data_IF_564702372240
#
_entry.id   IF_564702372240
#
_cell.length_a   1.000
_cell.length_b   1.000
_cell.length_c   1.000
_cell.angle_alpha   90.00
_cell.angle_beta   90.00
_cell.angle_gamma   90.00
#
_symmetry.space_group_name_H-M   'P 1'
#
loop_
_entity.id
_entity.type
_entity.pdbx_description
1 polymer ?
#
# COMPACT_ATOMS: atom_id res chain seq x y z
N UNK A 1 64.24 5.38 45.61
CA UNK A 1 63.22 5.73 45.93
C UNK A 1 62.56 7.16 44.64
N UNK A 2 63.14 7.66 43.14
CA UNK A 2 62.72 8.62 42.64
C UNK A 2 62.36 8.07 41.73
N UNK A 3 62.64 7.14 41.08
CA UNK A 3 62.07 6.12 39.66
C UNK A 3 60.14 5.99 39.78
N UNK A 4 59.95 6.34 40.86
CA UNK A 4 58.31 5.71 40.79
C UNK A 4 57.71 7.03 40.66
N UNK A 5 57.80 8.56 40.61
CA UNK A 5 57.16 9.37 40.91
C UNK A 5 56.11 10.07 39.46
N UNK A 6 54.85 10.36 39.90
CA UNK A 6 54.47 11.18 38.63
C UNK A 6 54.74 11.96 38.37
N UNK A 7 54.33 12.50 36.49
CA UNK A 7 55.38 13.88 36.64
C UNK A 7 54.93 15.03 36.74
N UNK A 8 53.13 15.12 37.38
CA UNK A 8 53.02 16.09 38.14
C UNK A 8 54.02 15.95 39.60
N UNK A 9 54.22 15.24 40.71
CA UNK A 9 54.75 14.96 41.29
C UNK A 9 56.06 15.17 41.17
N UNK A 10 57.06 14.84 40.38
CA UNK A 10 58.05 15.40 39.68
C UNK A 10 58.71 16.48 40.04
N UNK A 11 57.35 17.06 38.76
CA UNK A 11 57.53 18.95 38.93
C UNK A 11 56.95 19.55 40.79
N UNK A 12 56.46 19.18 41.35
CA UNK A 12 56.44 19.65 42.32
C UNK A 12 57.26 19.62 43.50
N UNK A 13 57.79 18.70 43.45
CA UNK A 13 59.47 18.45 44.68
C UNK A 13 60.34 19.02 43.18
N UNK A 14 60.37 19.46 42.52
CA UNK A 14 61.52 20.26 41.65
C UNK A 14 61.39 21.97 42.03
N UNK A 15 60.05 22.11 41.87
CA UNK A 15 59.94 23.34 41.97
C UNK A 15 59.96 23.68 43.72
N UNK A 16 59.34 22.87 44.32
CA UNK A 16 59.51 23.51 45.41
C UNK A 16 60.89 22.98 46.57
N UNK A 17 61.74 22.06 46.51
CA UNK A 17 63.16 22.31 46.38
C UNK A 17 63.92 23.75 45.79
N UNK A 18 63.70 23.45 44.50
CA UNK A 18 64.55 24.41 43.99
C UNK A 18 64.04 26.33 44.37
N UNK A 19 62.97 26.35 44.58
CA UNK A 19 62.40 27.64 45.64
C UNK A 19 63.27 27.66 46.76
N UNK A 20 63.13 26.33 47.53
CA UNK A 20 63.78 26.52 48.56
C UNK A 20 65.87 27.12 48.84
N UNK A 21 65.82 26.23 47.64
CA UNK A 21 67.44 26.65 46.95
C UNK A 21 68.29 27.76 46.80
N UNK A 22 66.93 28.59 46.14
CA UNK A 22 67.28 29.66 45.64
C UNK A 22 67.02 30.63 47.08
N UNK A 23 66.08 30.85 47.74
CA UNK A 23 65.69 31.66 49.44
C UNK A 23 67.38 31.35 49.69
N UNK A 24 67.31 30.39 50.27
CA UNK A 24 68.46 30.13 51.15
C UNK A 24 70.30 30.79 50.63
N UNK A 25 69.98 30.88 49.16
CA UNK A 25 71.43 31.28 48.66
C UNK A 25 71.09 32.88 48.24
N UNK A 26 69.75 33.36 48.15
CA UNK A 26 69.50 34.83 47.97
C UNK A 26 70.33 35.69 49.11
N UNK A 27 70.26 35.63 50.32
CA UNK A 27 71.36 36.27 51.60
C UNK A 27 72.56 36.34 51.60
N UNK A 28 73.39 35.85 50.53
CA UNK A 28 74.92 34.77 50.51
C UNK A 28 75.61 35.68 49.23
N UNK A 29 75.08 36.62 48.42
CA UNK A 29 75.44 36.53 46.72
C UNK A 29 75.72 38.52 46.26
N UNK A 30 76.95 38.87 46.37
CA UNK A 30 77.49 39.57 46.20
C UNK A 30 77.23 39.93 43.98
N UNK A 31 77.60 38.59 43.80
CA UNK A 31 77.75 38.59 42.37
C UNK A 31 76.46 38.79 41.12
N UNK A 32 76.11 39.80 40.49
CA UNK A 32 75.45 40.55 39.87
C UNK A 32 74.81 39.35 38.96
N UNK A 33 75.59 38.54 38.63
CA UNK A 33 75.34 37.26 37.36
C UNK A 33 74.24 36.55 38.01
N UNK A 34 74.32 35.58 38.73
CA UNK A 34 74.23 34.88 39.95
C UNK A 34 72.63 35.13 40.06
N UNK A 35 72.48 36.36 40.47
CA UNK A 35 71.62 37.21 41.75
C UNK A 35 70.44 37.40 40.26
N UNK A 36 70.78 37.69 38.82
CA UNK A 36 70.09 37.35 37.69
C UNK A 36 69.27 36.16 37.43
N UNK A 37 69.88 35.00 37.52
CA UNK A 37 69.84 33.71 37.27
C UNK A 37 68.73 33.54 38.04
N UNK A 38 68.77 33.60 39.50
CA UNK A 38 68.21 33.46 40.69
C UNK A 38 66.28 33.87 40.24
N UNK A 39 66.69 35.40 40.22
CA UNK A 39 65.21 36.17 40.10
C UNK A 39 64.64 36.02 38.19
N UNK A 40 65.17 35.28 37.44
CA UNK A 40 64.88 34.76 36.39
C UNK A 40 63.88 33.23 36.36
N UNK A 41 64.67 32.31 37.52
CA UNK A 41 64.18 30.81 38.02
C UNK A 41 63.12 31.24 38.99
N UNK A 42 62.57 32.17 39.56
CA UNK A 42 61.35 32.34 40.40
C UNK A 42 60.51 32.19 39.81
N UNK A 43 59.97 33.02 38.78
CA UNK A 43 58.49 33.10 38.26
C UNK A 43 58.28 31.77 37.64
N UNK A 44 58.80 31.27 37.02
CA UNK A 44 58.12 29.77 36.54
C UNK A 44 58.40 28.91 37.47
N UNK A 45 59.07 28.44 38.45
CA UNK A 45 59.08 27.70 39.22
C UNK A 45 57.76 28.19 40.87
N UNK A 46 57.62 29.42 40.52
CA UNK A 46 56.53 29.83 41.91
C UNK A 46 55.10 29.36 41.22
N UNK A 47 55.19 29.54 39.76
CA UNK A 47 53.95 28.97 38.98
C UNK A 47 53.74 27.21 38.65
N UNK A 48 54.56 26.54 38.72
CA UNK A 48 54.89 25.15 39.17
C UNK A 48 54.38 24.49 40.01
N UNK A 49 55.11 25.43 41.00
CA UNK A 49 54.67 25.20 42.35
C UNK A 49 53.08 25.51 42.85
N UNK A 50 52.36 26.15 41.90
CA UNK A 50 50.77 26.92 42.22
C UNK A 50 49.98 26.07 41.64
N UNK A 51 50.13 25.65 40.57
CA UNK A 51 49.00 25.04 39.23
C UNK A 51 49.35 23.89 39.75
N UNK A 52 48.05 23.11 40.19
CA UNK A 52 47.84 21.58 39.45
C UNK A 52 48.01 21.13 38.25
N UNK A 53 48.38 20.19 38.17
CA UNK A 53 48.94 19.43 36.84
C UNK A 53 49.47 20.16 35.30
N UNK A 54 50.49 20.83 36.25
CA UNK A 54 51.22 21.83 35.45
C UNK A 54 51.89 20.87 34.31
N UNK A 55 52.18 19.32 34.47
CA UNK A 55 52.86 18.45 33.31
C UNK A 55 52.15 18.11 32.56
N UNK A 56 50.70 18.89 32.30
CA UNK A 56 49.38 18.84 31.20
C UNK A 56 49.91 20.33 30.19
N UNK A 57 50.34 21.07 31.30
CA UNK A 57 50.41 22.48 30.58
C UNK A 57 51.76 22.51 29.50
N UNK A 58 52.88 21.77 30.75
CA UNK A 58 53.86 21.96 29.99
C UNK A 58 54.66 20.57 29.51
N UNK A 59 53.97 19.70 28.81
CA UNK A 59 54.03 17.93 28.30
C UNK A 59 55.33 18.13 28.04
N UNK A 60 55.99 18.91 26.89
CA UNK A 60 57.24 18.96 26.06
C UNK A 60 58.25 18.82 26.86
N UNK A 61 58.54 19.80 27.82
CA UNK A 61 59.68 19.97 28.72
C UNK A 61 59.12 19.36 29.64
N UNK A 62 58.31 19.11 30.38
CA UNK A 62 58.41 17.80 31.01
C UNK A 62 59.11 16.42 30.88
N UNK A 63 58.56 16.26 29.63
CA UNK A 63 59.42 14.71 29.04
C UNK A 63 60.83 15.08 28.54
N UNK A 64 60.66 15.91 28.03
CA UNK A 64 62.88 16.45 27.84
C UNK A 64 63.39 16.75 29.07
N UNK A 65 63.04 17.16 30.24
CA UNK A 65 63.93 17.53 30.97
C UNK A 65 63.71 16.44 32.23
N UNK A 66 62.92 15.87 32.43
CA UNK A 66 62.72 14.23 33.57
C UNK A 66 63.95 14.07 33.90
N UNK A 67 65.05 13.65 33.35
CA UNK A 67 66.23 13.28 34.00
C UNK A 67 66.74 13.95 34.43
N UNK A 68 67.07 15.25 33.55
CA UNK A 68 67.50 16.48 34.17
C UNK A 68 67.55 17.21 35.78
N UNK A 69 66.23 16.99 35.74
CA UNK A 69 65.34 17.44 37.19
C UNK A 69 65.21 16.28 37.81
N UNK A 70 65.27 14.75 37.66
CA UNK A 70 65.69 13.81 38.72
C UNK A 70 66.80 13.55 38.89
N UNK A 71 67.75 14.20 37.84
CA UNK A 71 69.16 14.43 38.25
C UNK A 71 70.02 15.21 39.47
N UNK A 72 68.77 16.36 39.32
CA UNK A 72 68.89 18.00 40.26
C UNK A 72 68.41 17.71 41.66
N UNK A 73 67.30 17.11 41.77
CA UNK A 73 66.61 16.42 42.77
C UNK A 73 67.36 15.24 43.92
N UNK A 74 68.06 14.41 43.38
CA UNK A 74 69.14 13.70 43.68
C UNK A 74 70.51 14.94 44.64
N UNK A 75 70.78 15.84 43.82
CA UNK A 75 71.87 16.27 43.83
C UNK A 75 71.30 17.31 45.15
N UNK A 76 70.28 17.80 45.61
CA UNK A 76 69.43 18.55 46.48
C UNK A 76 69.36 17.68 47.50
N UNK A 77 68.94 16.48 47.70
CA UNK A 77 69.43 14.99 48.62
C UNK A 77 70.28 14.95 48.88
N UNK A 78 71.61 15.04 48.35
CA UNK A 78 72.75 14.93 48.45
C UNK A 78 73.34 16.47 49.72
N UNK A 79 73.18 17.03 48.76
CA UNK A 79 73.66 18.86 49.38
C UNK A 79 72.45 19.68 49.76
N UNK A 80 72.00 19.82 49.99
CA UNK A 80 70.30 20.76 50.59
C UNK A 80 71.27 22.18 49.70
N UNK A 81 70.39 22.51 49.11
CA UNK A 81 70.59 24.26 49.06
C UNK A 81 72.12 24.16 47.82
N UNK A 82 72.28 23.45 47.32
CA UNK A 82 73.94 24.00 46.60
C UNK A 82 73.38 24.15 44.98
N UNK A 83 73.99 25.14 44.94
CA UNK A 83 73.84 26.39 43.71
C UNK A 83 74.97 25.77 42.69
N UNK A 84 75.59 24.80 42.69
CA UNK A 84 76.41 23.86 41.80
C UNK A 84 75.72 24.05 40.59
N UNK A 85 74.79 23.73 40.17
CA UNK A 85 73.55 23.58 39.09
C UNK A 85 72.69 24.57 38.61
N UNK A 86 73.53 25.78 39.03
CA UNK A 86 72.37 26.80 38.83
C UNK A 86 71.91 27.31 37.67
N UNK A 87 72.96 26.77 37.02
CA UNK A 87 73.05 27.33 35.00
C UNK A 87 72.30 26.00 34.60
N UNK A 88 72.12 24.67 35.15
CA UNK A 88 71.36 23.83 34.13
C UNK A 88 69.66 24.11 35.23
N UNK A 89 69.87 24.93 36.37
CA UNK A 89 68.41 24.78 36.69
C UNK A 89 67.68 26.33 36.03
N UNK A 90 68.33 27.32 35.62
CA UNK A 90 68.22 28.27 35.17
C UNK A 90 67.23 28.14 33.40
N UNK A 91 68.60 27.20 32.64
CA UNK A 91 68.29 26.96 31.68
C UNK A 91 66.86 25.92 31.84
N UNK A 92 66.35 24.92 32.78
CA UNK A 92 65.35 24.42 32.95
C UNK A 92 64.19 25.27 32.72
N UNK A 93 64.56 26.11 33.70
CA UNK A 93 63.52 27.29 34.12
C UNK A 93 62.98 28.45 32.98
N UNK A 94 63.90 28.68 32.22
CA UNK A 94 63.99 29.45 30.64
C UNK A 94 63.50 28.35 29.60
N UNK A 95 63.48 26.89 29.64
CA UNK A 95 62.93 26.16 28.71
C UNK A 95 61.29 26.11 29.10
N UNK A 96 60.50 25.71 30.56
CA UNK A 96 58.98 25.94 30.57
C UNK A 96 58.86 27.26 30.76
N UNK A 97 59.21 28.42 31.25
CA UNK A 97 58.88 29.53 31.06
C UNK A 97 58.28 29.25 29.22
N UNK A 98 59.46 28.85 28.34
CA UNK A 98 58.67 29.54 26.99
C UNK A 98 57.32 28.77 26.71
N UNK A 99 57.45 27.10 27.20
CA UNK A 99 56.41 26.50 26.63
C UNK A 99 54.79 27.28 27.11
N UNK A 100 55.24 27.36 28.47
CA UNK A 100 54.20 28.09 28.83
C UNK A 100 53.90 29.63 28.63
N UNK A 101 54.66 30.37 28.19
CA UNK A 101 54.18 31.24 27.55
C UNK A 101 52.97 31.19 26.26
N UNK A 102 53.82 30.20 25.45
CA UNK A 102 53.35 29.55 24.19
C UNK A 102 51.88 29.14 24.64
N UNK A 103 51.56 28.44 25.58
CA UNK A 103 50.23 27.76 26.39
C UNK A 103 49.35 28.81 26.71
N UNK A 104 49.94 30.79 27.15
CA UNK A 104 48.88 31.53 27.26
C UNK A 104 48.75 31.86 25.93
N UNK A 105 49.42 32.07 25.17
CA UNK A 105 49.27 32.68 23.74
C UNK A 105 47.77 31.71 23.03
N UNK A 106 48.03 30.87 22.86
CA UNK A 106 47.39 29.46 22.56
C UNK A 106 45.78 29.57 23.16
N UNK A 107 45.36 30.32 24.60
CA UNK A 107 44.63 30.17 25.18
C UNK A 107 43.98 31.45 25.49
N UNK A 108 44.64 32.16 24.98
CA UNK A 108 44.03 33.95 24.86
C UNK A 108 44.25 34.77 26.11
N UNK A 109 45.54 33.81 27.31
CA UNK A 109 45.63 33.87 28.31
C UNK A 109 46.10 35.07 28.18
N UNK A 110 46.14 36.34 29.17
CA UNK A 110 47.58 37.25 29.51
C UNK A 110 48.64 36.81 29.87
N UNK A 111 50.07 37.31 29.38
CA UNK A 111 51.29 36.52 29.37
C UNK A 111 51.91 36.92 30.93
N UNK A 112 52.23 35.95 31.66
CA UNK A 112 52.86 36.56 33.33
C UNK A 112 53.96 37.12 32.77
N UNK A 113 53.85 38.35 33.07
CA UNK A 113 54.70 38.92 33.28
C UNK A 113 56.07 39.06 33.55
N UNK A 114 56.31 38.58 34.79
CA UNK A 114 57.43 38.48 35.19
C UNK A 114 58.39 37.00 34.26
N UNK A 115 57.18 36.13 34.02
CA UNK A 115 58.01 34.97 33.07
C UNK A 115 58.12 35.55 31.74
N UNK A 116 57.37 36.66 30.98
CA UNK A 116 57.96 37.44 29.97
C UNK A 116 58.83 38.03 29.82
N UNK A 117 59.08 38.69 30.56
CA UNK A 117 60.34 39.69 31.15
C UNK A 117 61.30 39.21 30.94
N UNK A 118 61.41 38.03 32.04
CA UNK A 118 62.99 37.34 31.81
C UNK A 118 63.05 36.68 30.61
N UNK A 119 62.30 35.67 29.85
CA UNK A 119 62.04 35.12 29.28
C UNK A 119 62.77 36.10 27.57
N UNK A 120 62.61 37.75 27.37
CA UNK A 120 62.86 38.46 26.73
C UNK A 120 64.35 38.90 26.55
N UNK A 121 64.55 39.32 28.35
CA UNK A 121 65.95 39.10 28.74
C UNK A 121 66.67 38.21 28.43
N UNK A 122 66.58 36.91 28.46
CA UNK A 122 66.87 35.74 27.93
C UNK A 122 67.48 35.44 26.98
N UNK A 123 66.70 35.64 25.89
CA UNK A 123 66.13 35.65 24.61
C UNK A 123 67.97 36.73 23.99
N UNK A 124 67.62 38.13 24.59
CA UNK A 124 68.32 39.29 24.26
C UNK A 124 70.01 39.12 24.29
N UNK A 125 70.13 38.16 26.09
CA UNK A 125 71.57 37.55 26.31
C UNK A 125 72.07 36.56 25.55
N UNK A 126 71.14 35.94 25.14
CA UNK A 126 71.58 34.47 24.23
C UNK A 126 72.20 35.30 22.82
N UNK A 127 71.53 36.49 22.29
CA UNK A 127 72.00 36.69 20.96
C UNK A 127 72.58 37.48 20.83
N UNK A 128 73.10 38.52 22.03
CA UNK A 128 74.75 39.35 21.91
C UNK A 128 75.64 38.51 22.79
N UNK A 129 75.46 37.42 22.80
CA UNK A 129 76.42 36.60 23.60
C UNK A 129 76.72 36.56 24.63
N UNK A 130 75.88 37.65 25.51
CA UNK A 130 76.58 37.98 27.01
C UNK A 130 76.12 37.19 27.37
N UNK A 131 76.27 35.70 28.16
CA UNK A 131 75.90 34.47 28.69
C UNK A 131 76.48 34.85 29.89
N UNK A 132 75.46 34.43 31.04
CA UNK A 132 76.03 34.02 32.77
C UNK A 132 76.49 32.58 32.57
N UNK A 133 76.41 31.64 31.55
CA UNK A 133 77.18 30.25 31.74
C UNK A 133 78.45 30.03 31.50
N UNK A 134 78.77 28.97 32.45
CA UNK A 134 80.17 28.31 32.56
C UNK A 134 80.70 28.32 30.98
N UNK A 135 79.90 26.59 30.96
CA UNK A 135 79.83 25.85 30.14
C UNK A 135 79.69 26.24 28.84
N UNK A 136 80.29 25.24 27.70
CA UNK A 136 79.70 25.53 26.61
C UNK A 136 78.46 24.43 26.59
N UNK A 137 78.97 23.71 26.26
CA UNK A 137 77.26 22.99 25.92
C UNK A 137 76.20 23.42 26.77
N UNK A 138 76.62 24.12 28.07
CA UNK A 138 75.20 25.10 28.50
C UNK A 138 74.83 26.45 27.37
N UNK A 139 75.88 26.89 27.24
CA UNK A 139 75.79 28.06 26.41
C UNK A 139 74.88 27.40 24.44
N UNK A 140 75.39 26.08 23.89
CA UNK A 140 74.54 25.67 23.12
C UNK A 140 73.26 24.70 23.38
N UNK A 141 73.35 24.29 24.66
CA UNK A 141 71.75 24.38 25.06
C UNK A 141 70.56 25.78 25.44
N UNK A 142 71.24 27.33 25.62
CA UNK A 142 70.91 28.05 25.42
C UNK A 142 70.27 28.89 24.08
N UNK A 143 71.39 28.32 23.02
CA UNK A 143 70.55 28.67 21.59
C UNK A 143 70.00 27.56 21.41
N UNK A 144 69.74 26.80 21.87
CA UNK A 144 68.46 26.00 21.43
C UNK A 144 67.50 26.19 21.49
N UNK A 145 67.55 26.67 23.06
CA UNK A 145 65.96 26.90 23.82
C UNK A 145 65.24 28.37 22.99
N UNK A 146 66.71 29.60 22.87
CA UNK A 146 66.34 30.55 22.33
C UNK A 146 65.85 30.31 20.66
N UNK A 147 66.36 29.24 19.78
CA UNK A 147 66.44 29.40 18.12
C UNK A 147 65.47 28.12 17.49
N UNK A 148 65.49 26.98 18.94
CA UNK A 148 65.15 25.79 18.06
C UNK A 148 63.82 24.97 18.74
N UNK A 149 63.88 25.27 19.82
CA UNK A 149 62.65 24.51 20.96
C UNK A 149 61.57 24.89 20.67
N UNK A 150 61.28 26.05 19.91
CA UNK A 150 59.73 26.69 19.24
C UNK A 150 59.36 25.52 18.32
N UNK A 151 60.20 25.25 17.36
CA UNK A 151 59.76 24.08 16.11
C UNK A 151 59.50 22.74 16.40
N UNK A 152 60.30 22.50 17.84
CA UNK A 152 59.82 21.22 18.60
C UNK A 152 58.59 20.89 19.40
N UNK A 153 58.68 22.16 19.94
CA UNK A 153 57.10 22.32 20.59
C UNK A 153 55.89 22.33 19.55
N UNK A 154 56.28 22.92 18.60
CA UNK A 154 55.36 23.15 17.49
C UNK A 154 55.06 21.74 16.62
N UNK A 155 56.01 20.91 16.44
CA UNK A 155 55.85 19.48 15.88
C UNK A 155 55.51 18.54 17.39
N UNK A 156 55.48 18.55 18.83
CA UNK A 156 55.39 17.84 19.64
C UNK A 156 53.49 18.19 19.61
N UNK A 157 52.99 19.08 19.07
CA UNK A 157 51.71 19.61 19.39
C UNK A 157 50.54 18.80 18.34
N UNK A 158 51.65 19.30 16.56
CA UNK A 158 51.28 19.15 15.44
C UNK A 158 51.28 17.60 15.43
N UNK A 159 51.83 16.98 16.62
CA UNK A 159 51.98 15.27 16.19
C UNK A 159 50.69 14.83 16.79
N UNK A 160 50.31 15.30 17.67
CA UNK A 160 49.04 14.76 18.82
C UNK A 160 47.91 14.62 17.62
N UNK A 161 46.43 13.30 18.40
CA UNK A 161 45.69 13.16 17.52
C UNK A 161 44.81 13.90 16.68
N UNK A 162 44.85 15.17 17.27
CA UNK A 162 43.72 16.42 16.91
C UNK A 162 44.37 16.71 15.74
N UNK A 163 45.15 17.06 15.13
CA UNK A 163 45.88 17.07 13.57
C UNK A 163 46.09 15.87 13.07
N UNK A 164 45.28 14.70 12.86
CA UNK A 164 45.56 13.77 12.21
C UNK A 164 44.09 13.49 11.41
N UNK A 165 43.58 14.34 11.28
CA UNK A 165 42.31 14.84 10.43
C UNK A 165 42.76 15.89 9.23
N UNK A 166 43.56 16.64 9.64
CA UNK A 166 44.40 17.58 8.66
C UNK A 166 45.35 16.72 7.77
N UNK A 167 46.27 15.60 8.29
CA UNK A 167 46.53 14.99 7.61
C UNK A 167 46.17 14.11 6.89
N UNK A 168 44.47 13.69 7.89
CA UNK A 168 44.45 12.15 6.23
C UNK A 168 42.99 13.00 5.77
N UNK A 169 43.16 14.37 5.29
CA UNK A 169 41.86 15.17 4.58
C UNK A 169 41.44 14.50 3.43
N UNK A 170 42.28 14.52 2.56
CA UNK A 170 42.17 14.26 1.39
C UNK A 170 41.53 12.16 1.45
N UNK A 171 42.42 11.34 1.92
CA UNK A 171 41.83 10.33 2.13
C UNK A 171 40.31 9.98 2.95
N UNK A 172 40.11 11.14 4.13
CA UNK A 172 38.57 11.36 4.35
C UNK A 172 37.41 11.14 2.91
N UNK A 173 37.73 12.35 2.85
CA UNK A 173 37.05 13.03 1.16
C UNK A 173 36.82 11.89 0.05
N UNK A 174 38.01 11.23 0.23
CA UNK A 174 37.86 10.54 -1.27
C UNK A 174 37.23 8.99 -0.63
N UNK A 175 37.47 8.52 0.52
CA UNK A 175 36.34 7.81 0.79
C UNK A 175 34.99 7.78 1.38
N UNK A 176 34.38 9.43 1.62
CA UNK A 176 33.33 10.03 1.27
C UNK A 176 32.95 9.81 0.02
N UNK A 177 33.57 10.13 -0.98
CA UNK A 177 33.09 10.06 -2.47
C UNK A 177 32.69 8.99 -2.83
N UNK A 178 33.34 7.66 -2.11
CA UNK A 178 33.48 6.43 -2.56
C UNK A 178 31.87 6.20 -2.43
N UNK A 179 31.83 6.15 -1.13
CA UNK A 179 30.26 5.87 -0.28
C UNK A 179 29.22 6.23 -0.98
N UNK A 180 29.73 7.58 -1.27
CA UNK A 180 28.59 8.50 -1.66
C UNK A 180 27.81 7.68 -3.13
N UNK A 181 28.89 7.61 -3.82
CA UNK A 181 29.02 6.70 -5.58
C UNK A 181 28.24 5.77 -5.34
N UNK A 182 28.34 4.68 -3.85
CA UNK A 182 27.97 3.39 -3.83
C UNK A 182 25.99 3.70 -3.29
N UNK A 183 26.36 4.71 -2.55
CA UNK A 183 24.92 5.07 -2.03
C UNK A 183 23.70 5.44 -2.83
N UNK A 184 24.53 6.31 -4.43
CA UNK A 184 23.62 6.45 -5.15
C UNK A 184 22.97 5.08 -6.12
N UNK A 185 24.13 4.46 -6.06
CA UNK A 185 23.65 3.35 -6.92
C UNK A 185 22.46 2.06 -6.34
N UNK A 186 22.96 2.22 -5.30
CA UNK A 186 21.42 1.38 -3.95
C UNK A 186 20.70 2.27 -4.26
N UNK A 187 20.27 3.43 -4.21
CA UNK A 187 19.17 4.22 -4.66
C UNK A 187 18.45 3.81 -5.66
N UNK A 188 19.15 3.98 -6.94
CA UNK A 188 18.63 3.83 -8.16
C UNK A 188 17.94 2.40 -8.40
N UNK A 189 18.83 1.54 -7.91
CA UNK A 189 18.23 -0.42 -8.29
C UNK A 189 17.47 -0.16 -6.79
N UNK A 190 17.48 0.72 -5.75
CA UNK A 190 15.55 0.30 -5.66
C UNK A 190 14.31 1.21 -5.71
N UNK A 191 14.58 2.12 -6.63
CA UNK A 191 13.81 3.18 -7.05
C UNK A 191 12.85 2.23 -8.62
N UNK A 192 14.49 1.74 -8.97
CA UNK A 192 13.77 0.66 -9.83
C UNK A 192 13.18 -0.60 -9.55
N UNK A 193 12.91 -0.99 -8.97
CA UNK A 193 12.54 -2.04 -7.75
C UNK A 193 11.29 -1.70 -7.37
N UNK A 194 11.44 -0.70 -6.80
CA UNK A 194 9.54 -0.02 -6.76
C UNK A 194 8.93 0.55 -7.72
N UNK A 195 9.91 1.06 -8.42
CA UNK A 195 8.25 1.16 -9.81
C UNK A 195 7.91 0.11 -10.26
N UNK A 196 8.91 -0.86 -10.24
CA UNK A 196 8.57 -2.61 -10.78
C UNK A 196 7.32 -3.02 -9.94
N UNK A 197 7.33 -3.21 -8.82
CA UNK A 197 5.97 -3.55 -8.01
C UNK A 197 5.12 -2.74 -8.17
N UNK A 198 5.17 -1.22 -8.14
CA UNK A 198 3.87 -0.53 -8.57
C UNK A 198 3.21 -0.80 -10.06
N UNK A 199 4.00 -0.72 -10.59
CA UNK A 199 3.60 -1.54 -11.76
C UNK A 199 2.44 -2.62 -11.61
N UNK A 200 3.04 -3.75 -11.19
CA UNK A 200 2.38 -5.06 -11.30
C UNK A 200 1.69 -4.61 -9.98
N UNK A 201 1.79 -3.58 -8.90
CA UNK A 201 0.15 -3.90 -8.35
C UNK A 201 -1.06 -3.13 -8.63
N UNK A 202 -0.60 -1.82 -9.83
CA UNK A 202 -1.77 -1.15 -10.72
C UNK A 202 -2.21 -2.27 -11.69
N UNK A 203 -1.52 -2.79 -12.21
CA UNK A 203 -2.28 -4.06 -13.11
C UNK A 203 -3.05 -5.10 -12.47
N UNK A 204 -2.52 -5.54 -11.37
CA UNK A 204 -3.39 -6.35 -10.60
C UNK A 204 -4.85 -5.78 -9.72
N UNK A 205 -4.52 -4.44 -9.51
CA UNK A 205 -5.86 -3.56 -9.55
C UNK A 205 -6.68 -3.66 -10.40
N UNK A 206 -6.15 -3.18 -11.89
CA UNK A 206 -7.25 -3.30 -12.86
C UNK A 206 -7.74 -4.75 -13.16
N UNK A 207 -6.99 -5.35 -12.93
CA UNK A 207 -7.93 -6.91 -13.24
C UNK A 207 -8.95 -7.17 -12.05
N UNK A 208 -8.43 -7.29 -10.89
CA UNK A 208 -9.33 -7.08 -9.89
C UNK A 208 -10.62 -6.08 -10.20
N UNK A 209 -10.44 -4.94 -10.74
CA UNK A 209 -11.82 -3.81 -11.25
C UNK A 209 -12.42 -4.36 -12.01
N UNK A 210 -11.79 -5.80 -13.11
CA UNK A 210 -12.49 -5.86 -14.39
C UNK A 210 -13.35 -6.99 -13.82
N UNK A 211 -12.63 -7.65 -12.75
CA UNK A 211 -13.67 -9.28 -12.76
C UNK A 211 -14.61 -8.98 -11.64
N UNK A 212 -14.33 -7.52 -11.01
CA UNK A 212 -15.58 -7.37 -10.03
C UNK A 212 -16.69 -6.90 -11.09
N UNK A 213 -16.20 -6.15 -11.87
CA UNK A 213 -17.18 -5.66 -13.20
C UNK A 213 -17.61 -6.58 -13.63
N UNK A 214 -17.60 -7.37 -13.81
CA UNK A 214 -17.77 -8.89 -14.59
C UNK A 214 -18.50 -9.61 -13.54
N UNK A 215 -18.67 -9.61 -12.42
CA UNK A 215 -19.55 -10.48 -11.33
C UNK A 215 -20.67 -9.68 -10.68
N UNK A 216 -20.53 -8.20 -10.98
CA UNK A 216 -21.47 -7.38 -10.91
C UNK A 216 -23.04 -7.46 -11.83
N UNK A 217 -22.19 -7.73 -12.89
CA UNK A 217 -23.03 -8.32 -14.09
C UNK A 217 -23.51 -9.27 -13.96
N UNK A 218 -22.71 -10.36 -13.57
CA UNK A 218 -23.71 -11.95 -13.55
C UNK A 218 -24.73 -12.05 -12.43
N UNK A 219 -24.55 -11.18 -11.32
CA UNK A 219 -25.33 -11.40 -10.55
C UNK A 219 -26.52 -10.41 -10.79
N UNK A 220 -26.52 -9.32 -11.67
CA UNK A 220 -27.70 -8.79 -11.99
C UNK A 220 -28.50 -9.20 -12.56
N UNK A 221 -27.87 -10.41 -13.18
CA UNK A 221 -28.74 -11.48 -14.48
C UNK A 221 -29.30 -12.64 -14.04
N UNK A 222 -28.55 -13.01 -12.62
CA UNK A 222 -29.13 -13.98 -12.01
C UNK A 222 -30.59 -13.34 -11.06
N UNK A 223 -30.70 -11.99 -10.72
CA UNK A 223 -31.69 -11.30 -10.07
C UNK A 223 -32.71 -10.97 -11.54
N UNK A 224 -32.39 -10.97 -12.64
CA UNK A 224 -33.25 -11.13 -13.09
C UNK A 224 -33.67 -12.31 -13.63
N UNK A 225 -33.44 -13.05 -14.05
CA UNK A 225 -33.63 -14.90 -13.95
C UNK A 225 -34.85 -15.15 -13.27
N UNK A 226 -34.16 -14.68 -11.63
CA UNK A 226 -35.77 -14.89 -10.16
C UNK A 226 -36.41 -13.77 -10.53
N UNK A 227 -36.76 -12.71 -11.51
CA UNK A 227 -37.54 -12.07 -11.87
C UNK A 227 -38.58 -12.47 -12.86
N UNK A 228 -38.67 -12.97 -13.73
CA UNK A 228 -38.61 -13.96 -14.99
C UNK A 228 -39.45 -15.31 -14.09
N UNK A 229 -38.74 -16.01 -13.06
CA UNK A 229 -39.32 -16.94 -12.72
C UNK A 229 -40.66 -16.73 -11.84
N UNK A 230 -40.53 -15.67 -10.92
CA UNK A 230 -41.50 -15.06 -10.42
C UNK A 230 -42.75 -14.99 -11.45
N UNK A 231 -42.64 -14.16 -12.29
CA UNK A 231 -43.29 -13.75 -13.33
C UNK A 231 -44.12 -15.27 -14.16
N UNK A 232 -43.34 -15.96 -14.51
CA UNK A 232 -43.78 -17.38 -15.05
C UNK A 232 -44.83 -18.57 -13.78
N UNK A 233 -44.59 -18.13 -12.81
CA UNK A 233 -45.20 -18.64 -11.90
C UNK A 233 -46.53 -18.22 -11.69
N UNK A 234 -46.43 -16.75 -12.01
CA UNK A 234 -47.80 -16.02 -11.64
C UNK A 234 -48.76 -15.82 -13.05
N UNK A 235 -48.25 -15.97 -14.09
CA UNK A 235 -48.70 -16.37 -15.21
C UNK A 235 -49.27 -17.69 -15.77
N UNK A 236 -48.27 -18.98 -15.20
CA UNK A 236 -48.80 -20.27 -15.08
C UNK A 236 -49.73 -20.59 -14.65
N UNK A 237 -50.16 -20.12 -13.51
CA UNK A 237 -51.21 -19.75 -12.43
C UNK A 237 -52.10 -19.25 -13.20
N UNK A 238 -52.25 -18.42 -13.84
CA UNK A 238 -53.47 -17.29 -15.04
C UNK A 238 -53.76 -18.91 -15.70
N UNK A 239 -52.88 -19.07 -16.67
CA UNK A 239 -53.40 -20.09 -17.55
C UNK A 239 -54.19 -21.17 -16.89
N UNK A 240 -53.55 -21.65 -15.88
CA UNK A 240 -54.28 -22.93 -15.51
C UNK A 240 -55.68 -22.72 -14.77
N UNK A 241 -56.02 -21.09 -14.40
CA UNK A 241 -57.32 -20.54 -13.81
C UNK A 241 -58.14 -20.64 -15.20
N UNK A 242 -57.87 -20.15 -16.56
CA UNK A 242 -58.45 -19.50 -17.74
C UNK A 242 -58.70 -20.83 -18.43
N UNK A 243 -57.87 -21.93 -18.44
CA UNK A 243 -58.39 -23.40 -18.59
C UNK A 243 -59.35 -24.02 -17.86
N UNK A 244 -59.42 -23.95 -16.85
CA UNK A 244 -60.75 -24.16 -15.99
C UNK A 244 -61.99 -23.65 -16.11
N UNK A 245 -61.35 -22.35 -16.42
CA UNK A 245 -62.69 -21.58 -16.78
C UNK A 245 -63.37 -21.74 -18.31
N UNK A 246 -62.73 -22.01 -19.18
CA UNK A 246 -62.68 -22.76 -20.56
C UNK A 246 -63.79 -24.38 -20.45
N UNK A 247 -63.00 -25.04 -19.70
CA UNK A 247 -63.96 -26.26 -19.27
C UNK A 247 -65.14 -25.91 -19.05
N UNK A 248 -65.40 -25.42 -17.93
CA UNK A 248 -66.64 -24.93 -17.23
C UNK A 248 -67.31 -23.89 -18.38
N UNK A 249 -66.52 -23.31 -19.26
CA UNK A 249 -67.70 -22.73 -20.60
C UNK A 249 -67.85 -23.88 -21.78
N UNK A 250 -67.46 -24.91 -21.79
CA UNK A 250 -67.72 -25.75 -22.51
C UNK A 250 -68.77 -26.48 -22.18
N UNK A 251 -69.14 -27.19 -20.84
CA UNK A 251 -70.04 -27.82 -20.51
C UNK A 251 -71.21 -26.97 -20.12
N UNK A 252 -70.90 -25.10 -20.09
CA UNK A 252 -71.99 -24.58 -19.49
C UNK A 252 -72.49 -24.44 -21.33
N UNK A 253 -72.05 -24.27 -22.53
CA UNK A 253 -72.18 -24.14 -23.75
C UNK A 253 -73.22 -25.43 -24.01
N UNK A 254 -72.61 -26.88 -23.79
CA UNK A 254 -72.99 -27.98 -23.93
C UNK A 254 -74.73 -28.22 -23.52
N UNK A 255 -74.95 -27.61 -22.28
CA UNK A 255 -75.86 -27.83 -21.24
C UNK A 255 -77.31 -27.30 -21.57
N UNK A 256 -77.71 -26.21 -22.71
CA UNK A 256 -78.86 -26.06 -23.37
C UNK A 256 -79.38 -27.03 -24.50
N UNK A 257 -78.02 -27.16 -24.89
CA UNK A 257 -78.03 -28.07 -26.42
C UNK A 257 -78.57 -29.52 -25.90
N UNK A 258 -78.22 -29.67 -24.74
CA UNK A 258 -78.22 -31.39 -24.66
C UNK A 258 -79.87 -31.53 -23.89
N UNK A 259 -80.10 -30.27 -23.23
CA UNK A 259 -81.57 -30.15 -22.79
C UNK A 259 -82.16 -30.41 -23.75
N UNK A 260 -82.00 -29.45 -24.65
CA UNK A 260 -83.39 -29.42 -26.48
C UNK A 260 -83.37 -30.76 -26.55
N UNK A 261 -81.85 -31.41 -26.73
CA UNK A 261 -82.11 -32.67 -27.72
C UNK A 261 -82.76 -33.65 -26.88
N UNK A 262 -82.67 -33.83 -25.68
CA UNK A 262 -83.69 -34.31 -24.53
C UNK A 262 -84.89 -34.34 -24.75
N UNK A 263 -85.07 -32.66 -24.92
CA UNK A 263 -87.21 -32.63 -25.03
C UNK A 263 -87.57 -33.28 -26.45
N UNK A 264 -86.46 -33.04 -27.51
CA UNK A 264 -87.24 -33.35 -28.40
C UNK A 264 -86.96 -35.03 -28.99
N UNK A 265 -86.06 -35.40 -28.48
CA UNK A 265 -85.83 -36.84 -28.23
C UNK A 265 -87.44 -37.61 -27.52
N UNK A 266 -87.50 -36.97 -26.39
CA UNK A 266 -88.97 -37.61 -25.10
C UNK A 266 -89.88 -36.98 -26.30
N UNK A 267 -89.86 -36.25 -27.37
CA UNK A 267 -91.48 -36.10 -27.68
C UNK A 267 -91.76 -36.41 -28.94
N UNK A 268 -90.35 -37.18 -29.72
CA UNK A 268 -90.52 -37.69 -31.23
C UNK A 268 -90.77 -39.65 -30.57
N UNK A 269 -90.52 -39.51 -29.51
CA UNK A 269 -90.23 -41.33 -29.16
C UNK A 269 -91.83 -41.98 -29.03
N UNK A 270 -92.80 -41.10 -28.55
CA UNK A 270 -94.16 -41.26 -28.57
C UNK A 270 -94.68 -41.31 -29.57
N UNK A 271 -94.87 -40.50 -30.58
CA UNK A 271 -95.09 -40.21 -32.07
C UNK A 271 -94.31 -41.70 -32.73
N UNK A 272 -93.01 -41.76 -32.88
CA UNK A 272 -93.04 -42.91 -33.88
C UNK A 272 -93.34 -44.30 -33.37
N UNK A 273 -93.66 -44.39 -31.47
CA UNK A 273 -94.29 -45.90 -31.18
C UNK A 273 -95.86 -45.39 -31.97
N UNK A 274 -96.76 -44.26 -31.57
CA UNK A 274 -97.64 -44.30 -32.24
C UNK A 274 -97.49 -44.48 -33.92
N UNK A 275 -96.68 -44.05 -34.29
CA UNK A 275 -96.64 -44.74 -36.05
C UNK A 275 -96.29 -46.00 -36.20
N UNK A 276 -95.32 -46.64 -35.79
CA UNK A 276 -94.61 -48.23 -35.30
C UNK A 276 -96.25 -48.40 -34.80
N UNK A 277 -96.94 -48.74 -34.12
CA UNK A 277 -98.37 -49.36 -33.52
C UNK A 277 -99.36 -49.16 -34.38
N UNK A 278 -99.36 -48.51 -35.53
CA UNK A 278 -100.37 -47.89 -36.47
C UNK A 278 -100.36 -48.81 -37.63
N UNK A 279 -98.99 -49.72 -38.32
CA UNK A 279 -98.51 -50.15 -39.23
C UNK A 279 -99.49 -51.72 -39.06
N UNK A 280 -100.03 -51.89 -40.44
CA UNK A 280 -101.15 -53.46 -39.85
C UNK A 280 -100.19 -54.31 -39.96
N UNK A 281 -99.90 -55.16 -39.06
CA UNK A 281 -99.43 -56.90 -39.28
C UNK A 281 -100.54 -57.42 -40.41
N UNK A 282 -99.30 -57.88 -41.27
CA UNK A 282 -99.52 -58.63 -42.15
C UNK A 282 -100.48 -60.10 -41.04
N UNK A 283 -101.34 -60.28 -41.05
CA UNK A 283 -102.10 -61.55 -40.67
C UNK A 283 -103.95 -61.24 -40.34
N UNK A 284 -104.39 -60.30 -41.28
CA UNK A 284 -105.96 -60.61 -41.41
C UNK A 284 -106.40 -59.00 -42.10
N UNK A 285 -106.57 -59.55 -43.82
CA UNK A 285 -107.24 -59.07 -44.13
C UNK A 285 -108.82 -59.59 -44.58
N UNK A 286 -109.61 -58.32 -44.27
CA UNK A 286 -110.80 -58.49 -44.69
C UNK A 286 -111.02 -57.40 -45.68
N UNK A 287 -111.86 -57.71 -46.81
CA UNK A 287 -112.00 -56.94 -48.13
C UNK A 287 -113.11 -55.63 -47.49
N UNK A 288 -113.18 -54.82 -48.49
CA UNK A 288 -114.01 -53.24 -48.06
C UNK A 288 -114.14 -52.36 -47.63
N UNK A 289 -113.06 -51.65 -47.76
CA UNK A 289 -113.15 -49.81 -47.62
C UNK A 289 -111.83 -48.85 -47.71
N UNK A 290 -111.94 -48.50 -48.76
CA UNK A 290 -110.88 -47.57 -49.68
C UNK A 290 -110.93 -46.50 -48.22
N UNK A 291 -109.71 -46.75 -47.27
CA UNK A 291 -108.84 -45.45 -46.80
C UNK A 291 -107.98 -44.90 -46.72
N UNK A 292 -107.75 -44.30 -47.51
CA UNK A 292 -106.44 -43.35 -47.43
C UNK A 292 -105.98 -42.88 -46.35
N UNK A 293 -104.70 -43.34 -45.82
CA UNK A 293 -104.84 -42.46 -44.38
C UNK A 293 -104.51 -40.76 -44.98
N UNK A 294 -105.23 -40.11 -43.95
CA UNK A 294 -104.98 -38.60 -44.17
C UNK A 294 -103.47 -38.41 -43.85
N UNK A 295 -102.70 -37.91 -44.47
CA UNK A 295 -101.38 -37.59 -44.61
C UNK A 295 -101.77 -35.67 -43.94
N UNK A 296 -102.43 -34.96 -43.74
CA UNK A 296 -102.92 -33.92 -43.14
C UNK A 296 -101.93 -33.52 -41.81
N UNK A 297 -101.76 -34.63 -40.87
CA UNK A 297 -101.06 -34.43 -39.06
C UNK A 297 -100.25 -33.74 -38.78
N UNK A 298 -99.10 -34.24 -40.44
CA UNK A 298 -97.71 -34.74 -40.21
C UNK A 298 -96.72 -32.83 -39.74
N UNK A 299 -97.97 -31.97 -40.38
CA UNK A 299 -97.18 -30.41 -40.88
C UNK A 299 -97.39 -29.83 -39.57
N UNK A 300 -98.75 -30.20 -39.26
CA UNK A 300 -99.13 -29.00 -38.28
C UNK A 300 -98.67 -29.73 -36.51
N UNK A 301 -97.79 -30.52 -36.87
CA UNK A 301 -96.72 -31.01 -34.87
C UNK A 301 -95.36 -30.25 -35.54
N UNK A 302 -94.73 -29.95 -36.84
CA UNK A 302 -93.85 -29.08 -36.74
C UNK A 302 -93.73 -27.67 -36.39
N UNK A 303 -94.80 -26.66 -36.10
CA UNK A 303 -94.72 -25.23 -36.60
C UNK A 303 -94.81 -24.92 -34.98
N UNK A 304 -94.71 -25.67 -33.89
CA UNK A 304 -94.73 -24.98 -32.73
C UNK A 304 -93.04 -25.23 -31.87
N UNK A 305 -92.34 -25.27 -32.66
CA UNK A 305 -90.65 -26.03 -32.12
C UNK A 305 -89.53 -24.92 -32.23
N UNK A 306 -90.03 -24.20 -33.52
CA UNK A 306 -88.79 -22.71 -33.87
C UNK A 306 -88.40 -21.64 -33.45
N UNK A 307 -89.85 -21.33 -32.60
CA UNK A 307 -89.98 -19.81 -31.73
C UNK A 307 -89.35 -20.02 -30.50
N UNK A 308 -89.77 -21.32 -29.88
CA UNK A 308 -89.41 -21.71 -28.45
C UNK A 308 -87.70 -22.53 -28.84
N UNK A 309 -87.03 -22.57 -29.47
CA UNK A 309 -85.37 -22.23 -30.03
C UNK A 309 -84.98 -20.99 -29.78
N UNK A 310 -85.61 -19.99 -30.26
CA UNK A 310 -84.79 -18.93 -30.84
C UNK A 310 -83.84 -18.20 -30.02
N UNK A 311 -84.52 -18.70 -28.35
CA UNK A 311 -84.00 -17.60 -26.44
C UNK A 311 -82.56 -18.66 -26.66
N UNK A 312 -82.63 -20.05 -27.23
CA UNK A 312 -81.83 -21.16 -26.43
C UNK A 312 -80.30 -20.77 -27.84
N UNK A 313 -81.18 -20.27 -29.08
CA UNK A 313 -79.88 -20.30 -30.19
C UNK A 313 -79.36 -19.05 -29.88
N UNK A 314 -80.21 -17.87 -29.27
CA UNK A 314 -79.40 -16.88 -29.05
C UNK A 314 -78.54 -16.72 -27.67
N UNK A 315 -78.58 -17.26 -26.78
CA UNK A 315 -78.21 -17.68 -25.75
C UNK A 315 -76.51 -18.46 -25.94
N UNK A 316 -76.93 -19.84 -27.14
CA UNK A 316 -76.10 -20.22 -27.51
C UNK A 316 -74.47 -19.35 -28.28
N UNK A 317 -74.83 -18.22 -29.14
CA UNK A 317 -74.35 -17.61 -29.50
C UNK A 317 -73.94 -16.32 -28.82
N UNK A 318 -74.03 -16.23 -27.50
CA UNK A 318 -73.64 -15.60 -26.41
C UNK A 318 -72.52 -16.34 -26.04
N UNK A 319 -72.82 -17.46 -25.75
CA UNK A 319 -71.63 -18.13 -24.68
C UNK A 319 -70.41 -18.47 -25.62
N UNK A 320 -70.81 -18.73 -27.05
CA UNK A 320 -69.83 -19.22 -27.73
C UNK A 320 -68.90 -17.74 -28.15
N UNK A 321 -69.21 -17.04 -27.83
CA UNK A 321 -68.80 -15.54 -28.36
C UNK A 321 -67.88 -15.30 -26.99
N UNK A 322 -68.35 -15.56 -25.75
CA UNK A 322 -67.46 -15.58 -24.91
C UNK A 322 -66.68 -16.69 -24.42
N UNK A 323 -66.59 -18.35 -24.84
CA UNK A 323 -65.71 -18.97 -25.24
C UNK A 323 -64.78 -18.68 -26.17
N UNK A 324 -65.07 -18.04 -27.33
CA UNK A 324 -64.19 -17.80 -28.06
C UNK A 324 -63.09 -16.42 -27.50
N UNK A 325 -63.77 -15.32 -26.67
CA UNK A 325 -62.66 -14.19 -26.19
C UNK A 325 -61.83 -15.03 -25.12
N UNK A 326 -62.10 -15.94 -23.83
CA UNK A 326 -61.76 -16.77 -23.33
C UNK A 326 -60.70 -17.39 -23.83
N UNK A 327 -60.95 -18.05 -25.00
CA UNK A 327 -60.06 -19.02 -25.64
C UNK A 327 -58.89 -18.07 -26.12
N UNK A 328 -59.24 -16.95 -26.79
CA UNK A 328 -58.07 -15.69 -27.54
C UNK A 328 -57.41 -15.38 -25.60
N UNK A 329 -57.69 -15.01 -25.17
CA UNK A 329 -57.36 -15.14 -24.02
C UNK A 329 -56.01 -15.75 -23.25
N UNK A 330 -56.03 -16.92 -23.23
CA UNK A 330 -55.64 -18.43 -23.04
C UNK A 330 -54.58 -18.68 -23.84
N UNK A 331 -54.60 -18.11 -25.30
CA UNK A 331 -53.38 -18.28 -26.03
C UNK A 331 -52.29 -17.08 -25.67
N UNK A 332 -53.50 -16.07 -25.63
CA UNK A 332 -52.25 -14.67 -25.16
C UNK A 332 -51.55 -15.28 -24.16
N UNK A 333 -51.86 -15.51 -23.35
CA UNK A 333 -51.21 -15.87 -21.72
C UNK A 333 -50.29 -17.10 -22.17
N UNK A 334 -50.37 -17.99 -23.00
CA UNK A 334 -49.75 -19.42 -23.25
C UNK A 334 -48.50 -18.47 -24.19
N UNK A 335 -48.61 -17.75 -24.93
CA UNK A 335 -47.80 -16.81 -25.79
C UNK A 335 -46.68 -15.91 -24.65
N UNK A 336 -47.17 -15.58 -23.72
CA UNK A 336 -46.47 -14.54 -22.98
C UNK A 336 -45.59 -15.15 -21.94
N UNK A 337 -46.30 -16.89 -21.31
CA UNK A 337 -45.33 -17.82 -21.09
C UNK A 337 -44.02 -17.93 -21.92
N UNK A 338 -44.15 -18.42 -23.05
CA UNK A 338 -43.67 -18.71 -23.85
C UNK A 338 -42.66 -17.59 -24.08
N UNK A 339 -42.42 -16.51 -24.09
CA UNK A 339 -41.85 -15.23 -24.04
C UNK A 339 -40.95 -15.27 -22.80
N UNK A 340 -41.40 -15.47 -21.52
CA UNK A 340 -40.82 -15.39 -20.40
C UNK A 340 -39.80 -16.55 -20.02
N UNK A 341 -40.43 -17.79 -20.25
CA UNK A 341 -39.86 -18.84 -20.77
C UNK A 341 -37.95 -18.88 -21.08
N UNK A 342 -38.18 -18.44 -22.64
CA UNK A 342 -36.47 -17.62 -23.32
C UNK A 342 -36.11 -17.30 -22.27
N UNK A 343 -36.61 -15.66 -22.22
CA UNK A 343 -35.73 -14.76 -21.25
C UNK A 343 -35.07 -15.03 -19.72
N UNK A 344 -36.05 -16.13 -19.15
CA UNK A 344 -35.07 -16.95 -17.99
C UNK A 344 -34.60 -17.63 -18.40
N UNK A 345 -34.42 -18.55 -19.44
CA UNK A 345 -33.51 -19.59 -19.91
C UNK A 345 -32.37 -18.80 -20.15
N UNK A 346 -32.19 -17.37 -20.66
CA UNK A 346 -31.24 -16.86 -21.30
C UNK A 346 -30.17 -16.31 -20.42
N UNK A 347 -31.37 -15.35 -19.59
CA UNK A 347 -31.04 -14.86 -18.08
C UNK A 347 -30.39 -16.01 -17.31
N UNK A 348 -30.63 -17.14 -16.84
CA UNK A 348 -29.58 -18.33 -16.46
C UNK A 348 -28.44 -18.47 -16.97
N UNK A 349 -28.24 -18.49 -18.28
CA UNK A 349 -27.00 -19.12 -19.11
C UNK A 349 -26.06 -17.67 -18.87
N UNK A 350 -26.17 -16.39 -18.24
CA UNK A 350 -25.44 -15.10 -18.84
C UNK A 350 -24.45 -14.99 -18.13
N UNK A 351 -23.78 -15.96 -17.17
CA UNK A 351 -22.71 -16.02 -16.09
C UNK A 351 -21.44 -16.14 -17.36
N UNK A 352 -21.64 -16.70 -18.42
CA UNK A 352 -20.70 -17.19 -19.98
C UNK A 352 -21.35 -16.23 -20.96
N UNK A 353 -22.26 -15.22 -20.52
CA UNK A 353 -22.83 -14.36 -21.96
C UNK A 353 -21.81 -12.86 -21.76
N UNK A 354 -21.59 -12.73 -20.21
CA UNK A 354 -20.91 -11.32 -19.84
C UNK A 354 -19.48 -11.03 -20.97
N UNK A 355 -18.66 -13.14 -21.03
CA UNK A 355 -17.69 -13.16 -21.58
C UNK A 355 -17.92 -13.20 -22.86
N UNK A 356 -19.16 -14.13 -23.27
CA UNK A 356 -19.12 -13.98 -24.83
C UNK A 356 -19.52 -12.71 -25.42
N UNK A 357 -20.60 -12.12 -24.90
CA UNK A 357 -20.93 -10.80 -25.51
C UNK A 357 -19.47 -9.81 -25.98
N UNK A 358 -18.50 -9.61 -24.72
CA UNK A 358 -17.43 -9.14 -25.35
C UNK A 358 -16.30 -10.01 -26.17
N UNK A 359 -16.54 -11.02 -26.63
CA UNK A 359 -16.20 -12.38 -27.51
C UNK A 359 -16.93 -11.96 -28.82
N UNK A 360 -18.30 -11.43 -28.63
CA UNK A 360 -19.09 -11.73 -30.02
C UNK A 360 -19.09 -10.14 -30.56
N UNK A 361 -18.91 -9.10 -29.58
CA UNK A 361 -18.84 -8.17 -30.07
C UNK A 361 -17.64 -7.11 -30.50
N UNK A 362 -17.19 -7.74 -30.62
CA UNK A 362 -15.56 -7.74 -31.45
C UNK A 362 -15.48 -8.70 -32.54
N UNK A 363 -16.62 -9.32 -32.63
CA UNK A 363 -16.78 -10.68 -34.19
C UNK A 363 -17.70 -10.53 -35.23
N UNK A 364 -18.93 -9.96 -34.38
CA UNK A 364 -20.28 -10.01 -34.99
C UNK A 364 -21.17 -9.29 -34.25
N UNK A 365 -21.39 -8.15 -33.91
CA UNK A 365 -21.96 -6.69 -33.56
C UNK A 365 -23.17 -6.83 -33.75
N UNK A 366 -23.84 -7.03 -34.76
CA UNK A 366 -25.44 -7.37 -35.59
C UNK A 366 -25.86 -8.61 -34.86
N UNK A 367 -25.42 -9.55 -34.83
CA UNK A 367 -25.51 -10.80 -33.85
C UNK A 367 -26.31 -10.62 -32.79
N UNK A 368 -25.14 -10.11 -31.70
CA UNK A 368 -25.58 -9.57 -30.45
C UNK A 368 -26.57 -8.80 -30.26
N UNK A 369 -26.85 -7.43 -31.06
CA UNK A 369 -27.62 -6.57 -31.05
C UNK A 369 -29.12 -7.24 -31.63
N UNK A 370 -29.05 -8.16 -31.80
CA UNK A 370 -30.37 -9.11 -32.58
C UNK A 370 -30.68 -10.13 -31.22
N UNK A 371 -30.02 -10.44 -30.61
CA UNK A 371 -30.16 -11.34 -29.14
C UNK A 371 -30.60 -10.37 -28.25
N UNK A 372 -29.71 -9.13 -28.23
CA UNK A 372 -30.57 -8.11 -27.09
C UNK A 372 -31.82 -7.56 -27.08
N UNK A 373 -32.15 -7.53 -28.50
CA UNK A 373 -33.35 -6.70 -28.63
C UNK A 373 -34.47 -8.27 -28.15
N UNK A 374 -34.03 -9.72 -28.78
CA UNK A 374 -35.15 -10.67 -28.19
C UNK A 374 -35.46 -10.84 -26.51
N UNK A 375 -33.94 -10.43 -25.95
CA UNK A 375 -34.01 -10.46 -24.19
C UNK A 375 -35.25 -8.98 -23.97
N UNK A 376 -34.73 -7.79 -24.83
CA UNK A 376 -35.74 -6.49 -23.81
C UNK A 376 -36.53 -6.42 -24.42
N UNK A 377 -36.64 -6.61 -25.19
CA UNK A 377 -38.13 -6.64 -26.15
C UNK A 377 -39.78 -6.46 -25.43
N UNK A 378 -40.37 -5.50 -25.39
CA UNK A 378 -41.80 -5.91 -24.77
C UNK A 378 -42.21 -7.05 -24.96
N UNK A 379 -42.75 -7.46 -23.91
CA UNK A 379 -43.94 -8.54 -23.76
C UNK A 379 -45.15 -8.56 -24.75
N UNK A 380 -45.38 -9.23 -25.78
CA UNK A 380 -46.73 -8.76 -26.50
C UNK A 380 -47.39 -9.86 -26.35
N UNK A 381 -48.84 -9.38 -25.86
CA UNK A 381 -49.82 -10.07 -25.53
C UNK A 381 -50.80 -10.94 -26.90
N UNK A 382 -49.98 -10.42 -28.37
CA UNK A 382 -51.25 -11.06 -29.75
C UNK A 382 -50.69 -12.28 -29.77
N UNK A 383 -51.09 -13.46 -30.52
CA UNK A 383 -50.91 -14.87 -31.05
C UNK A 383 -50.42 -14.22 -32.41
N UNK A 384 -51.00 -13.27 -33.19
CA UNK A 384 -51.03 -13.41 -34.53
C UNK A 384 -49.94 -12.17 -34.91
N UNK A 385 -48.97 -11.29 -33.40
CA UNK A 385 -47.76 -10.07 -34.03
C UNK A 385 -46.66 -10.85 -32.74
N UNK A 386 -46.62 -12.19 -32.91
CA UNK A 386 -45.24 -12.87 -32.61
C UNK A 386 -44.49 -12.19 -33.64
N UNK A 387 -43.43 -11.64 -33.47
CA UNK A 387 -42.12 -11.16 -34.59
C UNK A 387 -41.91 -12.83 -35.04
N UNK A 388 -41.75 -12.43 -36.69
CA UNK A 388 -40.69 -13.49 -37.15
C UNK A 388 -39.02 -13.35 -36.17
N UNK A 389 -39.11 -13.14 -34.99
CA UNK A 389 -37.89 -13.39 -33.96
C UNK A 389 -38.16 -14.63 -33.32
N UNK A 390 -39.26 -15.35 -33.87
CA UNK A 390 -39.20 -16.65 -33.61
C UNK A 390 -38.58 -17.49 -34.62
N UNK A 391 -38.26 -17.02 -35.69
CA UNK A 391 -37.97 -17.46 -36.56
C UNK A 391 -35.82 -17.41 -36.85
N UNK A 392 -35.51 -16.86 -35.48
CA UNK A 392 -34.31 -17.35 -35.32
C UNK A 392 -33.69 -18.16 -34.75
N UNK A 393 -34.72 -18.66 -33.88
CA UNK A 393 -34.70 -20.47 -33.65
C UNK A 393 -33.74 -20.82 -33.99
N UNK A 394 -33.59 -20.70 -35.71
CA UNK A 394 -32.93 -21.95 -36.28
C UNK A 394 -31.91 -21.56 -36.75
N UNK A 395 -31.34 -19.82 -36.78
CA UNK A 395 -30.25 -19.60 -35.92
C UNK A 395 -29.52 -20.13 -35.27
N UNK A 396 -30.13 -20.11 -34.02
CA UNK A 396 -29.92 -20.91 -32.88
C UNK A 396 -29.51 -21.80 -32.40
N UNK A 397 -30.37 -23.03 -33.69
CA UNK A 397 -30.00 -24.29 -33.90
C UNK A 397 -28.40 -24.42 -34.53
N UNK A 398 -28.27 -23.64 -35.50
CA UNK A 398 -26.74 -23.44 -36.20
C UNK A 398 -25.54 -23.16 -34.86
N UNK A 399 -26.02 -21.98 -33.83
CA UNK A 399 -25.05 -21.98 -33.18
C UNK A 399 -24.41 -22.51 -32.26
N UNK A 400 -25.64 -23.13 -31.46
CA UNK A 400 -25.38 -24.86 -30.63
C UNK A 400 -24.94 -25.96 -31.22
N UNK A 401 -25.05 -25.66 -32.47
CA UNK A 401 -24.13 -26.85 -32.84
C UNK A 401 -22.65 -26.60 -33.35
N UNK A 402 -22.10 -25.43 -33.47
CA UNK A 402 -20.98 -25.37 -33.88
C UNK A 402 -20.24 -25.09 -32.42
N UNK A 403 -20.91 -25.01 -31.17
CA UNK A 403 -20.92 -24.50 -29.99
C UNK A 403 -20.60 -26.32 -29.32
N UNK A 404 -21.05 -27.09 -29.75
CA UNK A 404 -21.23 -28.63 -29.11
C UNK A 404 -20.14 -29.75 -30.38
N UNK A 405 -19.05 -28.42 -31.02
CA UNK A 405 -17.89 -29.02 -32.12
C UNK A 405 -16.84 -29.11 -31.76
N UNK A 406 -16.80 -28.21 -30.75
CA UNK A 406 -15.32 -27.68 -30.13
C UNK A 406 -15.19 -28.19 -28.51
#
# INVERSE_FOLDING_TARGET
>A
MIDSLSDKDLLQQFSSKGLEALKNNTASIEDKVTSRKIESCRPILETINRRDHFDQICPFNTKRHKTNILSQLENWAKKPHNLNYLDELFLISMAFSREYLLFQERHAISPHWGIHDYWAKFKADVEQKIYPLKEDYLKETAKYIRNNMDFDILNHYLGQKDYQAFLNYEKTVKDAEERIGKLKEQLNDKEEQFNEKILEREEKVDNLKASLESFQTAFNFVGLSQGFENLLKKKSRAKWLTFVGLIALFVLTLLPLSLVAIHLLSDMIPQLMKYLLSIPTEASIPSGANAKPELTNIAEVATWSWQKMLPVIGLEFVLIYFFRVVLTHYHSIQTQIMQLELRQSLCQFIQNYAEYAKEIKASDKDALEKFENLIFSSILSNPDKVPGTFDGIDSLASLLKELKSK
#
